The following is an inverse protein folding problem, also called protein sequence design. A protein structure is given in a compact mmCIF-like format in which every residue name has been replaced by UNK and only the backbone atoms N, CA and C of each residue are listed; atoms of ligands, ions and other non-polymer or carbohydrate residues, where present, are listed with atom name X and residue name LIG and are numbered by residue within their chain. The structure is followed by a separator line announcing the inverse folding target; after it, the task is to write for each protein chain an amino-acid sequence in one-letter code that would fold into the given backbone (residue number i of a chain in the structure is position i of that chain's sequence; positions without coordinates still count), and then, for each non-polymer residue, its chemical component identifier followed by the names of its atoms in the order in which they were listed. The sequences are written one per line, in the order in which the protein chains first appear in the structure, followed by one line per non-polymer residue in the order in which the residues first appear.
data_IF_312016169371
#
_entry.id   IF_312016169371
#
_cell.length_a   1.000
_cell.length_b   1.000
_cell.length_c   1.000
_cell.angle_alpha   90.00
_cell.angle_beta   90.00
_cell.angle_gamma   90.00
#
_symmetry.space_group_name_H-M   'P 1'
#
loop_
_entity.id
_entity.type
_entity.pdbx_description
1 polymer ?
#
# COMPACT_ATOMS: atom_id res chain seq x y z
N UNK A 1 -27.93 2.96 7.12
CA UNK A 1 -27.27 2.00 7.15
C UNK A 1 -25.37 2.43 6.58
N UNK A 2 -24.56 2.82 7.81
CA UNK A 2 -23.23 3.13 7.71
C UNK A 2 -22.02 2.17 6.94
N UNK A 3 -22.32 2.14 5.72
CA UNK A 3 -20.81 1.27 5.50
C UNK A 3 -19.54 1.66 5.59
N UNK A 4 -19.14 1.24 6.96
CA UNK A 4 -18.02 1.54 7.65
C UNK A 4 -17.22 1.24 6.47
N UNK A 5 -16.91 2.06 5.74
CA UNK A 5 -15.14 2.44 4.67
C UNK A 5 -14.28 2.18 5.83
N UNK A 6 -13.51 1.35 5.23
CA UNK A 6 -12.20 0.49 6.00
C UNK A 6 -11.46 1.76 5.90
N UNK A 7 -11.07 2.40 7.06
CA UNK A 7 -10.41 3.55 7.27
C UNK A 7 -8.86 3.12 7.05
N UNK A 8 -8.46 2.48 7.33
CA UNK A 8 -7.42 1.87 7.54
C UNK A 8 -6.88 1.57 6.86
N UNK A 9 -5.42 0.37 6.07
CA UNK A 9 -4.65 -0.59 5.52
C UNK A 9 -4.90 -1.64 6.45
N UNK A 10 -5.15 -1.60 7.74
CA UNK A 10 -5.26 -2.84 8.61
C UNK A 10 -7.20 -3.30 8.36
N UNK A 11 -7.53 -2.25 8.64
CA UNK A 11 -9.07 -2.92 8.27
C UNK A 11 -9.58 -2.96 7.06
N UNK A 12 -8.66 -2.41 6.00
CA UNK A 12 -8.47 -2.80 4.61
C UNK A 12 -8.21 -4.69 4.19
N UNK A 13 -7.31 -4.66 4.77
CA UNK A 13 -6.40 -6.26 5.28
C UNK A 13 -7.37 -7.07 6.13
N UNK A 14 -7.99 -7.04 7.01
CA UNK A 14 -8.88 -7.47 7.92
C UNK A 14 -10.49 -7.83 7.01
N UNK A 15 -10.75 -6.73 6.18
CA UNK A 15 -11.86 -7.36 5.21
C UNK A 15 -11.93 -7.98 4.21
N UNK A 16 -10.43 -7.93 3.65
CA UNK A 16 -10.40 -8.82 3.14
C UNK A 16 -10.11 -10.24 2.91
N UNK A 17 -9.72 -10.30 3.90
CA UNK A 17 -9.38 -11.55 4.80
C UNK A 17 -10.78 -12.25 4.90
N UNK A 18 -11.43 -11.26 5.57
CA UNK A 18 -12.96 -11.80 5.54
C UNK A 18 -13.51 -12.56 4.82
N UNK A 19 -13.44 -11.49 3.37
CA UNK A 19 -13.64 -12.27 1.99
C UNK A 19 -12.81 -13.39 1.57
N UNK A 20 -12.04 -13.39 1.58
CA UNK A 20 -11.33 -14.56 0.87
C UNK A 20 -12.03 -15.52 2.02
N UNK A 21 -11.35 -15.62 3.33
CA UNK A 21 -12.40 -16.92 3.91
C UNK A 21 -13.96 -17.31 3.43
N UNK A 22 -14.36 -16.23 3.33
CA UNK A 22 -15.76 -16.68 2.72
C UNK A 22 -16.15 -17.05 1.43
N UNK A 23 -15.37 -16.75 0.64
CA UNK A 23 -15.30 -16.97 -1.21
C UNK A 23 -14.72 -18.54 -0.79
N UNK A 24 -13.60 -19.03 0.21
CA UNK A 24 -13.00 -20.12 -0.14
C UNK A 24 -13.67 -21.38 1.12
N UNK A 25 -14.84 -20.61 1.40
CA UNK A 25 -15.64 -21.64 2.65
C UNK A 25 -14.84 -22.18 3.77
N UNK A 26 -13.83 -21.32 4.08
CA UNK A 26 -12.53 -21.70 5.70
C UNK A 26 -12.99 -20.65 6.83
N UNK A 27 -13.08 -21.59 7.78
CA UNK A 27 -13.65 -20.79 8.67
C UNK A 27 -12.57 -21.47 9.51
N UNK A 28 -11.80 -19.82 10.24
CA UNK A 28 -11.05 -19.99 11.52
C UNK A 28 -9.35 -20.57 10.81
N UNK A 29 -8.67 -19.64 10.82
CA UNK A 29 -7.27 -19.43 10.17
C UNK A 29 -6.36 -19.09 12.01
N UNK A 30 -5.56 -20.15 12.80
CA UNK A 30 -5.06 -20.32 13.61
C UNK A 30 -3.81 -18.89 13.19
N UNK A 31 -3.37 -18.44 12.13
CA UNK A 31 -2.39 -17.43 11.89
C UNK A 31 -3.26 -16.51 11.01
N UNK A 32 -4.48 -15.71 11.92
CA UNK A 32 -5.23 -14.77 11.13
C UNK A 32 -4.78 -13.53 11.31
N UNK A 33 -3.47 -13.58 12.19
CA UNK A 33 -2.73 -12.03 12.30
C UNK A 33 -1.75 -11.95 11.05
N UNK A 34 -1.05 -13.09 10.86
CA UNK A 34 0.01 -13.46 9.91
C UNK A 34 -0.70 -13.30 8.23
N UNK A 35 -1.59 -13.81 8.07
CA UNK A 35 -2.51 -13.45 6.96
C UNK A 35 -2.96 -12.52 6.83
N UNK A 36 -3.70 -10.80 7.78
CA UNK A 36 -3.58 -9.82 7.89
C UNK A 36 -2.50 -9.15 7.45
N UNK A 37 -1.22 -9.29 8.05
CA UNK A 37 -0.19 -8.43 7.66
C UNK A 37 0.59 -8.98 5.91
N UNK A 38 0.07 -10.69 6.02
CA UNK A 38 0.51 -10.79 4.21
C UNK A 38 -0.13 -9.96 3.33
N UNK A 39 -1.29 -9.77 3.44
CA UNK A 39 -2.59 -9.02 2.84
C UNK A 39 -1.97 -7.26 2.64
N UNK A 40 -1.33 -6.82 3.92
CA UNK A 40 -0.88 -5.33 3.70
C UNK A 40 0.01 -5.40 3.35
N UNK A 41 1.25 -6.59 3.90
CA UNK A 41 2.69 -6.33 2.69
C UNK A 41 2.37 -6.10 1.21
N UNK A 42 1.53 -7.09 1.08
CA UNK A 42 1.65 -7.51 -0.40
C UNK A 42 0.83 -6.25 -1.27
N UNK A 43 -0.37 -5.83 -1.00
CA UNK A 43 -0.76 -4.11 -1.03
C UNK A 43 -0.10 -3.09 -1.07
N UNK A 44 0.48 -3.11 0.16
CA UNK A 44 1.71 -2.16 -0.10
C UNK A 44 3.44 -1.91 -0.90
N UNK A 45 3.52 -3.35 -0.92
CA UNK A 45 4.16 -3.92 -2.41
C UNK A 45 3.69 -3.13 -3.70
N UNK A 46 2.76 -4.14 -3.63
CA UNK A 46 2.17 -3.22 -5.09
C UNK A 46 1.74 -2.06 -5.65
N UNK A 47 1.50 -1.61 -4.56
CA UNK A 47 1.47 0.33 -4.67
C UNK A 47 2.81 0.85 -4.79
N UNK A 48 3.73 0.43 -4.44
CA UNK A 48 4.99 1.16 -4.55
C UNK A 48 5.44 0.57 -5.81
N UNK A 49 5.63 -0.79 -6.30
CA UNK A 49 6.04 -0.91 -7.49
C UNK A 49 4.85 -0.11 -8.36
N UNK A 50 3.83 -0.15 -8.47
CA UNK A 50 3.03 0.76 -9.75
C UNK A 50 3.30 1.97 -9.43
N UNK A 51 3.87 3.02 -8.21
CA UNK A 51 4.39 4.50 -8.27
C UNK A 51 5.99 4.24 -8.87
N UNK A 52 6.43 3.49 -9.10
CA UNK A 52 7.90 3.24 -9.65
C UNK A 52 7.51 3.09 -10.97
N UNK A 53 6.39 2.52 -11.78
CA UNK A 53 6.19 2.14 -12.92
C UNK A 53 6.09 3.74 -13.11
N UNK A 54 4.85 4.07 -12.66
CA UNK A 54 4.39 5.28 -12.82
C UNK A 54 5.48 6.44 -12.96
N UNK A 55 6.43 6.87 -12.45
CA UNK A 55 7.56 7.60 -11.79
C UNK A 55 8.37 7.62 -13.31
N UNK A 56 8.68 6.05 -13.75
CA UNK A 56 9.50 5.76 -14.89
C UNK A 56 8.96 6.12 -16.44
N UNK A 57 7.62 6.00 -15.97
CA UNK A 57 6.78 6.69 -17.51
C UNK A 57 6.67 7.81 -17.33
N UNK A 58 6.60 8.80 -16.26
CA UNK A 58 6.61 10.00 -16.65
C UNK A 58 7.75 10.56 -16.55
N UNK A 59 9.24 9.83 -16.53
CA UNK A 59 10.40 10.24 -16.40
C UNK A 59 10.96 10.37 -18.36
N UNK A 60 10.33 8.55 -18.95
CA UNK A 60 10.62 8.77 -20.11
C UNK A 60 9.76 9.14 -21.27
N UNK A 61 8.52 10.04 -21.15
CA UNK A 61 8.03 10.74 -21.78
C UNK A 61 7.38 12.16 -21.28
N UNK A 62 8.25 12.67 -20.38
CA UNK A 62 7.93 14.07 -19.91
C UNK A 62 9.01 15.05 -20.56
N UNK A 63 8.85 16.10 -21.43
CA UNK A 63 9.70 17.52 -22.17
C UNK A 63 10.83 17.05 -20.87
N UNK A 64 11.96 17.53 -21.22
CA UNK A 64 13.27 17.52 -20.20
C UNK A 64 13.04 18.87 -18.83
N UNK A 65 12.24 19.61 -19.27
CA UNK A 65 11.58 20.84 -18.24
C UNK A 65 10.79 20.44 -17.39
N UNK A 66 10.16 18.83 -17.70
CA UNK A 66 9.16 17.91 -17.10
C UNK A 66 9.77 16.80 -15.92
N UNK A 67 10.97 16.72 -16.47
CA UNK A 67 11.87 15.57 -16.02
C UNK A 67 12.13 15.80 -14.46
N UNK A 68 12.54 17.37 -13.94
CA UNK A 68 13.15 17.58 -13.48
C UNK A 68 12.35 18.13 -11.89
N UNK A 69 10.97 18.03 -13.00
CA UNK A 69 9.17 18.38 -11.59
C UNK A 69 9.21 16.54 -11.25
N UNK A 70 9.05 16.18 -12.02
CA UNK A 70 9.07 14.40 -11.60
C UNK A 70 10.37 13.54 -10.77
N UNK A 71 11.40 14.10 -11.00
CA UNK A 71 12.07 13.83 -10.12
C UNK A 71 12.20 14.59 -8.73
N UNK A 72 11.67 15.79 -8.42
CA UNK A 72 11.50 16.37 -7.10
C UNK A 72 10.09 15.87 -6.80
N UNK A 73 9.27 15.21 -7.28
CA UNK A 73 7.87 14.96 -6.71
C UNK A 73 8.52 13.48 -6.45
N UNK A 74 9.13 12.14 -6.95
CA UNK A 74 9.66 11.23 -6.85
C UNK A 74 10.51 11.29 -5.02
N UNK A 75 11.32 12.20 -5.33
CA UNK A 75 12.11 12.05 -3.79
C UNK A 75 11.46 12.61 -2.47
N UNK A 76 10.15 13.94 -3.25
CA UNK A 76 9.54 14.17 -1.79
C UNK A 76 8.42 12.98 -1.55
N UNK A 77 8.03 11.60 -2.28
CA UNK A 77 7.12 10.61 -1.82
C UNK A 77 7.95 9.98 -1.60
N UNK A 78 9.39 9.54 -1.32
CA UNK A 78 10.48 8.64 -1.29
C UNK A 78 10.29 9.33 0.32
N UNK A 79 10.87 10.79 0.64
CA UNK A 79 11.08 11.31 1.82
C UNK A 79 9.87 10.83 2.73
N UNK A 80 8.75 11.24 2.29
CA UNK A 80 7.16 10.86 3.10
C UNK A 80 7.06 9.77 3.64
N UNK A 81 7.17 8.72 2.19
CA UNK A 81 7.18 7.03 3.11
C UNK A 81 8.26 6.97 3.59
N UNK A 82 9.54 7.22 3.65
CA UNK A 82 10.67 7.04 4.71
C UNK A 82 9.60 7.41 6.35
N UNK A 83 9.54 8.56 6.44
CA UNK A 83 9.16 9.11 7.44
C UNK A 83 7.83 8.37 7.93
N UNK A 84 7.03 8.00 7.60
CA UNK A 84 5.39 7.24 7.17
C UNK A 84 6.04 5.59 8.21
N UNK A 85 6.86 5.21 7.32
CA UNK A 85 7.28 4.04 7.44
C UNK A 85 8.46 3.94 8.74
N UNK A 86 8.96 5.01 9.40
CA UNK A 86 10.00 5.09 10.32
C UNK A 86 8.92 5.09 12.12
N UNK A 87 7.37 6.29 11.64
CA UNK A 87 6.76 6.67 12.56
C UNK A 87 6.07 4.92 12.65
N UNK A 88 5.29 4.56 11.73
CA UNK A 88 4.82 3.71 11.61
C UNK A 88 5.74 2.34 12.92
N UNK A 89 6.53 1.58 12.53
CA UNK A 89 8.03 1.31 13.44
C UNK A 89 8.19 1.61 14.13
N UNK A 90 8.35 3.31 14.84
CA UNK A 90 8.03 3.51 16.24
C UNK A 90 7.09 3.41 17.17
N UNK A 91 5.39 2.63 16.47
CA UNK A 91 4.28 2.76 17.33
C UNK A 91 4.56 1.27 17.65
N UNK A 92 5.13 0.33 16.56
CA UNK A 92 5.26 -1.07 17.44
C UNK A 92 6.29 -1.31 18.72
#
# INVERSE_FOLDING_TARGET
MDSKNPKSLRDRAEATKNKIQKILDVSGSDHDEEVIKAIEGAVIQALLEERERCAIVAFKHCCDEDRDKAHKVADDIKRLRTALVTNLSSMR
#
